data_IF_460463352974
#
_entry.id   IF_460463352974
#
_cell.length_a   1.000
_cell.length_b   1.000
_cell.length_c   1.000
_cell.angle_alpha   90.00
_cell.angle_beta   90.00
_cell.angle_gamma   90.00
#
_symmetry.space_group_name_H-M   'P 1'
#
loop_
_entity.id
_entity.type
_entity.pdbx_description
1 polymer ?
#
# COMPACT_ATOMS: atom_id res chain seq x y z
N UNK A 1 0.44 31.22 4.87
CA UNK A 1 0.68 30.48 5.67
C UNK A 1 1.09 29.20 4.73
N UNK A 2 2.44 29.03 4.73
CA UNK A 2 2.82 26.99 4.18
C UNK A 2 2.17 26.52 5.13
N UNK A 3 1.55 25.37 4.27
CA UNK A 3 1.05 23.91 4.66
C UNK A 3 2.07 23.43 5.28
N UNK A 4 1.78 22.40 6.01
CA UNK A 4 3.02 21.20 6.68
C UNK A 4 2.32 20.34 6.32
N UNK A 5 3.63 19.16 5.57
CA UNK A 5 3.66 17.35 4.94
C UNK A 5 4.14 17.04 5.95
N UNK A 6 3.88 16.14 6.40
CA UNK A 6 4.36 15.27 7.29
C UNK A 6 4.36 13.77 6.81
N UNK A 7 5.47 13.03 6.02
CA UNK A 7 6.13 11.77 5.19
C UNK A 7 6.22 10.67 6.24
N UNK A 8 5.40 10.04 5.98
CA UNK A 8 5.98 8.21 6.72
C UNK A 8 6.69 7.58 5.07
N UNK A 9 8.19 7.58 5.25
CA UNK A 9 8.83 7.60 4.41
C UNK A 9 8.61 5.87 3.48
N UNK A 10 8.44 5.55 2.34
CA UNK A 10 8.02 3.88 2.22
C UNK A 10 8.90 3.04 2.90
N UNK A 11 8.27 1.47 3.09
CA UNK A 11 9.43 0.38 3.40
C UNK A 11 10.19 0.62 4.71
N UNK A 12 9.47 1.10 5.84
CA UNK A 12 10.92 1.39 6.81
C UNK A 12 10.43 0.21 8.05
N UNK A 13 9.01 -0.04 7.47
CA UNK A 13 8.45 -2.13 8.11
C UNK A 13 6.71 -1.84 7.74
N UNK A 14 6.61 -3.01 7.05
CA UNK A 14 5.31 -3.30 6.76
C UNK A 14 4.04 -3.27 7.42
N UNK A 15 4.41 -3.80 8.55
CA UNK A 15 3.28 -4.58 9.36
C UNK A 15 3.51 -4.15 10.72
N UNK A 16 4.61 -2.52 11.08
CA UNK A 16 4.59 -1.96 11.79
C UNK A 16 3.50 -0.57 12.30
N UNK A 17 2.43 -0.44 12.82
CA UNK A 17 2.28 1.12 12.65
C UNK A 17 2.86 2.37 13.28
N UNK A 18 3.26 2.73 12.66
CA UNK A 18 3.87 4.19 12.22
C UNK A 18 3.14 5.46 12.72
N UNK A 19 2.64 5.59 13.95
CA UNK A 19 1.74 6.62 14.10
C UNK A 19 2.58 8.25 14.66
N UNK A 20 3.84 8.17 13.99
CA UNK A 20 4.69 9.39 14.87
C UNK A 20 4.24 10.85 13.97
N UNK A 21 3.66 10.48 12.33
CA UNK A 21 3.13 12.19 11.92
C UNK A 21 1.85 11.97 12.14
N UNK A 22 1.10 11.03 12.45
CA UNK A 22 -0.09 11.42 12.92
C UNK A 22 -0.10 11.84 14.58
N UNK A 23 0.66 11.66 15.74
CA UNK A 23 0.57 12.19 16.92
C UNK A 23 1.15 13.96 16.24
N UNK A 24 2.33 13.80 15.91
CA UNK A 24 2.53 15.49 15.82
C UNK A 24 1.85 16.02 14.84
N UNK A 25 0.73 15.81 13.62
CA UNK A 25 -0.30 16.00 13.56
C UNK A 25 -0.91 16.78 14.15
N UNK A 26 -1.35 16.03 15.30
CA UNK A 26 -2.61 16.00 16.59
C UNK A 26 -2.22 16.91 17.63
N UNK A 27 -0.35 17.02 17.76
CA UNK A 27 -0.02 18.38 18.84
C UNK A 27 0.01 19.64 17.90
N UNK A 28 0.34 19.86 16.38
CA UNK A 28 0.59 20.91 15.60
C UNK A 28 -0.52 21.47 15.65
N UNK A 29 -1.82 20.61 15.55
CA UNK A 29 -3.68 21.15 15.65
C UNK A 29 -3.59 21.62 16.93
N UNK A 30 -3.36 21.27 18.08
CA UNK A 30 -3.52 22.15 18.99
C UNK A 30 -2.92 23.39 19.37
N UNK A 31 -1.70 23.50 18.62
CA UNK A 31 -0.97 25.02 18.29
C UNK A 31 -2.30 25.67 17.15
N UNK A 32 -2.64 25.58 16.43
CA UNK A 32 -3.48 26.44 15.50
C UNK A 32 -2.87 26.03 14.05
N UNK A 33 -1.51 24.86 13.91
CA UNK A 33 -0.63 25.02 12.84
C UNK A 33 -1.22 23.84 11.93
N UNK A 34 -1.74 23.60 10.90
CA UNK A 34 -2.45 23.00 10.02
C UNK A 34 -1.48 22.00 9.26
N UNK A 35 -1.45 21.07 9.32
CA UNK A 35 -0.98 19.89 8.63
C UNK A 35 -1.45 18.60 8.36
N UNK A 36 -0.86 18.18 7.24
CA UNK A 36 -1.23 17.33 6.66
C UNK A 36 -0.43 15.59 6.93
N UNK A 37 -0.78 14.78 6.69
CA UNK A 37 0.06 13.69 7.33
C UNK A 37 -0.24 12.63 5.70
N UNK A 38 1.05 12.05 5.25
CA UNK A 38 0.74 10.91 4.31
C UNK A 38 1.47 9.82 4.45
N UNK A 39 1.20 8.88 4.21
CA UNK A 39 1.80 7.25 4.64
C UNK A 39 2.65 6.24 3.58
N UNK A 40 3.75 7.24 2.74
CA UNK A 40 3.97 6.24 1.56
C UNK A 40 4.08 5.11 1.71
N UNK A 41 3.89 4.26 2.57
CA UNK A 41 3.72 3.30 2.63
C UNK A 41 2.96 2.23 2.51
N UNK A 42 1.54 2.68 2.80
CA UNK A 42 0.44 1.97 3.01
C UNK A 42 -0.20 2.38 1.63
N UNK A 43 0.29 3.72 1.31
CA UNK A 43 0.00 4.23 -0.08
C UNK A 43 0.04 3.38 -1.19
N UNK A 44 1.35 2.74 -1.46
CA UNK A 44 1.92 1.67 -2.55
C UNK A 44 1.77 0.40 -1.99
N UNK A 45 0.97 0.18 -1.03
CA UNK A 45 0.38 -1.63 -0.82
C UNK A 45 -1.03 -1.15 -1.35
N UNK A 46 -1.47 -0.36 -0.99
CA UNK A 46 -2.66 -0.40 -1.25
C UNK A 46 -3.46 -0.16 -2.58
N UNK A 47 -2.05 0.72 -3.73
CA UNK A 47 -1.86 0.45 -4.93
C UNK A 47 -1.72 -0.78 -5.37
N UNK A 48 -0.60 -1.73 -4.95
CA UNK A 48 -0.32 -3.11 -5.29
C UNK A 48 -1.19 -3.98 -5.31
N UNK A 49 -1.66 -3.98 -4.12
CA UNK A 49 -2.97 -5.00 -3.33
C UNK A 49 -4.16 -4.73 -3.87
N UNK A 50 -4.81 -4.09 -5.08
CA UNK A 50 -6.02 -3.56 -5.85
C UNK A 50 -5.93 -5.05 -6.97
N UNK A 51 -7.06 -4.64 -7.82
CA UNK A 51 -7.53 -5.40 -8.54
C UNK A 51 -6.95 -5.01 -9.73
N UNK A 52 -6.43 -3.57 -9.85
CA UNK A 52 -5.77 -2.82 -11.12
C UNK A 52 -4.14 -3.53 -10.76
N UNK A 53 -3.47 -3.26 -9.36
CA UNK A 53 -2.27 -3.36 -9.12
C UNK A 53 -1.93 -4.97 -9.34
N UNK A 54 -2.45 -5.76 -8.85
CA UNK A 54 -2.55 -7.31 -9.24
C UNK A 54 -2.06 -7.76 -10.57
N UNK A 55 -3.62 -7.06 -11.21
CA UNK A 55 -3.38 -7.01 -12.87
C UNK A 55 -2.04 -6.93 -13.70
N UNK A 56 -1.44 -5.34 -13.26
CA UNK A 56 -0.02 -5.08 -13.89
C UNK A 56 0.74 -5.78 -13.28
N UNK A 57 0.83 -6.04 -11.63
CA UNK A 57 2.06 -7.18 -11.49
C UNK A 57 2.10 -8.41 -12.36
N UNK A 58 1.00 -9.22 -12.61
CA UNK A 58 1.26 -10.37 -13.60
C UNK A 58 1.02 -10.41 -14.90
N UNK A 59 0.74 -9.44 -15.06
CA UNK A 59 1.17 -8.85 -16.86
C UNK A 59 2.45 -8.50 -16.76
N UNK A 60 3.32 -7.86 -15.76
CA UNK A 60 4.69 -7.78 -16.30
C UNK A 60 5.50 -8.68 -15.71
N UNK A 61 4.92 -9.89 -14.96
CA UNK A 61 5.85 -10.65 -14.74
C UNK A 61 5.44 -11.72 -16.34
N UNK A 62 4.24 -12.19 -16.82
CA UNK A 62 4.20 -12.56 -17.93
C UNK A 62 5.20 -12.27 -18.84
N UNK A 63 5.20 -10.67 -19.21
CA UNK A 63 6.28 -9.79 -19.92
C UNK A 63 7.34 -10.11 -20.09
N UNK A 64 8.00 -9.94 -19.01
CA UNK A 64 9.73 -10.33 -18.00
C UNK A 64 9.90 -11.48 -18.16
N UNK A 65 9.10 -12.89 -18.35
CA UNK A 65 9.62 -14.39 -18.69
C UNK A 65 9.82 -14.48 -17.31
N UNK A 66 9.45 -13.79 -15.99
CA UNK A 66 9.65 -13.72 -14.71
C UNK A 66 9.31 -14.46 -13.67
N UNK A 67 8.40 -15.48 -14.55
CA UNK A 67 7.40 -16.89 -13.86
C UNK A 67 8.16 -18.25 -13.36
N UNK A 68 9.95 -18.43 -12.56
CA UNK A 68 10.04 -19.23 -13.25
C UNK A 68 10.04 -20.29 -11.98
N UNK A 69 9.90 -19.84 -10.72
CA UNK A 69 9.97 -21.25 -9.48
C UNK A 69 8.06 -21.77 -9.58
N UNK A 70 8.18 -22.92 -8.95
CA UNK A 70 7.02 -23.77 -8.72
C UNK A 70 6.06 -22.96 -8.27
N UNK A 71 6.38 -22.02 -6.80
CA UNK A 71 5.81 -21.33 -6.23
C UNK A 71 5.11 -19.61 -7.47
N UNK A 72 5.78 -19.28 -7.96
CA UNK A 72 5.53 -18.52 -8.66
C UNK A 72 4.41 -18.44 -10.27
N UNK A 73 4.75 -20.09 -10.58
CA UNK A 73 4.04 -20.81 -11.44
C UNK A 73 2.58 -20.78 -11.02
N UNK A 74 2.68 -20.98 -10.00
CA UNK A 74 1.24 -21.49 -8.87
C UNK A 74 0.68 -20.44 -8.48
N UNK A 75 1.32 -19.04 -8.18
CA UNK A 75 0.32 -17.83 -7.92
C UNK A 75 0.06 -17.80 -9.29
N UNK A 76 0.47 -17.91 -10.38
CA UNK A 76 0.43 -17.11 -11.55
C UNK A 76 -1.13 -18.31 -12.11
N UNK A 77 -0.89 -18.97 -11.96
CA UNK A 77 -2.14 -20.03 -12.33
C UNK A 77 -3.54 -19.60 -11.49
N UNK A 78 -3.18 -18.82 -10.58
CA UNK A 78 -4.27 -18.36 -9.52
C UNK A 78 -5.02 -17.10 -9.51
N UNK A 79 -4.17 -16.54 -10.49
CA UNK A 79 -4.27 -14.90 -10.60
C UNK A 79 -5.65 -14.30 -11.04
N UNK A 80 -6.59 -14.89 -11.61
CA UNK A 80 -8.16 -14.34 -11.45
C UNK A 80 -8.75 -14.76 -10.40
N UNK A 81 -8.23 -15.49 -9.55
CA UNK A 81 -8.83 -15.55 -8.31
C UNK A 81 -8.17 -14.33 -6.87
N UNK A 82 -7.12 -14.19 -7.39
CA UNK A 82 -6.19 -12.97 -6.33
C UNK A 82 -7.39 -11.66 -6.81
N UNK A 83 -6.77 -11.65 -8.64
CA UNK A 83 -7.41 -10.18 -9.27
C UNK A 83 -8.82 -10.47 -8.56
N UNK A 84 -9.80 -11.35 -8.49
CA UNK A 84 -11.62 -11.08 -7.88
C UNK A 84 -11.49 -10.98 -6.17
N UNK A 85 -10.88 -11.21 -5.70
CA UNK A 85 -10.72 -11.00 -4.22
C UNK A 85 -10.53 -9.58 -3.38
N UNK A 86 -9.35 -9.64 -4.06
CA UNK A 86 -8.57 -8.56 -3.72
C UNK A 86 -8.86 -7.22 -2.87
N UNK A 87 -9.99 -6.61 -3.71
CA UNK A 87 -10.46 -5.83 -3.16
C UNK A 87 -11.55 -5.70 -1.62
N UNK A 88 -11.91 -6.75 -1.64
CA UNK A 88 -12.91 -7.13 -0.80
C UNK A 88 -11.87 -7.77 0.50
N UNK A 89 -11.02 -8.28 0.40
CA UNK A 89 -10.27 -8.47 1.34
C UNK A 89 -9.76 -7.25 2.03
N UNK A 90 -8.93 -6.59 1.02
CA UNK A 90 -8.41 -5.25 1.81
C UNK A 90 -9.65 -4.29 2.30
N UNK A 91 -10.51 -4.37 2.10
CA UNK A 91 -11.79 -3.16 2.32
C UNK A 91 -12.07 -4.28 3.80
N UNK A 92 -11.50 -5.12 4.25
CA UNK A 92 -12.39 -5.61 5.06
C UNK A 92 -11.39 -5.80 6.31
N UNK A 93 -10.24 -5.94 5.63
CA UNK A 93 -8.87 -5.36 6.75
C UNK A 93 -8.28 -3.77 7.22
N UNK A 94 -9.02 -3.36 6.45
CA UNK A 94 -9.11 -1.61 6.55
C UNK A 94 -10.14 -1.78 8.27
N UNK A 95 -11.13 -2.29 8.71
CA UNK A 95 -12.10 -1.83 8.87
C UNK A 95 -13.06 -1.26 8.64
#
# INVERSE_FOLDING_TARGET
>A
MKDLLLITPPFTQLNTPYPATAYLKGFLNTKGISAFQMDLGIEVILALFSEKGLQDVFDFAALQQSIESENAKRIFALQGKYIHTIDSVISFLQG
#
